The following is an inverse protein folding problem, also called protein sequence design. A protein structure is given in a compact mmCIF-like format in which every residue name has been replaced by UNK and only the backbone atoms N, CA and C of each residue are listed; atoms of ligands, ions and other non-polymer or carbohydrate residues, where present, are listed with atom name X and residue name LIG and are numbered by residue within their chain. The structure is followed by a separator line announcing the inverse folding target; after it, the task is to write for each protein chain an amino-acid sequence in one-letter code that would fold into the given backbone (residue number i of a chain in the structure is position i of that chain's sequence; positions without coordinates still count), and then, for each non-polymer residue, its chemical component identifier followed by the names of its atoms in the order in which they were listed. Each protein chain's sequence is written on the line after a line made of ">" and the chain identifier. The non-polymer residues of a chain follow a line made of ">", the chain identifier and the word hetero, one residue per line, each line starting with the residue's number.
data_IF_478211095822
#
_entry.id   IF_478211095822
#
_cell.length_a   1.000
_cell.length_b   1.000
_cell.length_c   1.000
_cell.angle_alpha   90.00
_cell.angle_beta   90.00
_cell.angle_gamma   90.00
#
_symmetry.space_group_name_H-M   'P 1'
#
loop_
_entity.id
_entity.type
_entity.pdbx_description
1 polymer ?
#
# COMPACT_ATOMS: atom_id res chain seq x y z
N UNK A 1 -18.23 -26.55 -7.70
CA UNK A 1 -16.39 -27.37 -7.89
C UNK A 1 -16.03 -26.83 -6.88
N UNK A 2 -14.97 -27.26 -6.66
CA UNK A 2 -13.74 -27.45 -5.53
C UNK A 2 -12.76 -26.10 -5.77
N UNK A 3 -12.64 -25.15 -4.97
CA UNK A 3 -11.83 -24.21 -5.83
C UNK A 3 -10.63 -24.10 -5.30
N UNK A 4 -9.85 -23.95 -6.53
CA UNK A 4 -8.30 -24.70 -7.01
C UNK A 4 -7.17 -23.41 -5.85
N UNK A 5 -6.87 -23.85 -5.06
CA UNK A 5 -5.69 -23.15 -4.40
C UNK A 5 -4.87 -22.21 -4.89
N UNK A 6 -5.33 -21.54 -5.43
CA UNK A 6 -4.67 -20.10 -5.78
C UNK A 6 -3.51 -20.20 -4.63
N UNK A 7 -2.37 -20.74 -4.38
CA UNK A 7 -0.92 -19.91 -3.75
C UNK A 7 -1.05 -18.94 -4.32
N UNK A 8 -0.78 -18.21 -3.33
CA UNK A 8 -0.47 -16.50 -3.52
C UNK A 8 1.19 -16.41 -3.65
N UNK A 9 1.67 -15.43 -4.88
CA UNK A 9 2.79 -15.65 -5.32
C UNK A 9 4.34 -14.98 -3.97
N UNK A 10 4.76 -15.80 -3.94
CA UNK A 10 5.65 -15.93 -2.59
C UNK A 10 6.65 -14.80 -3.24
N UNK A 11 6.11 -13.39 -2.05
CA UNK A 11 7.22 -12.30 -2.27
C UNK A 11 8.20 -12.54 -2.32
N UNK A 12 8.94 -11.94 -3.58
CA UNK A 12 10.35 -11.95 -3.96
C UNK A 12 10.95 -10.38 -3.85
N UNK A 13 12.38 -9.42 -4.20
CA UNK A 13 12.41 -8.57 -4.57
C UNK A 13 11.98 -8.19 -5.90
N UNK A 14 12.10 -9.57 -6.59
CA UNK A 14 11.64 -9.41 -8.28
C UNK A 14 10.53 -9.48 -8.41
N UNK A 15 9.36 -9.62 -7.62
CA UNK A 15 7.82 -9.96 -8.17
C UNK A 15 7.51 -8.19 -6.73
N UNK A 16 8.15 -7.69 -6.00
CA UNK A 16 7.90 -6.58 -5.17
C UNK A 16 8.40 -5.50 -6.28
N UNK A 17 9.83 -5.27 -7.16
CA UNK A 17 10.30 -4.33 -7.83
C UNK A 17 9.02 -4.52 -9.28
N UNK A 18 8.31 -5.43 -9.58
CA UNK A 18 7.55 -5.75 -10.81
C UNK A 18 5.82 -4.79 -10.26
N UNK A 19 5.29 -4.84 -8.87
CA UNK A 19 4.00 -4.75 -8.57
C UNK A 19 4.42 -2.90 -8.55
N UNK A 20 5.94 -2.23 -8.10
CA UNK A 20 6.32 -1.06 -7.51
C UNK A 20 6.10 -0.25 -9.29
N UNK A 21 7.10 -0.93 -9.93
CA UNK A 21 7.16 -0.19 -11.44
C UNK A 21 5.40 -0.07 -12.57
N UNK A 22 4.76 -1.43 -12.41
CA UNK A 22 3.57 -1.13 -12.90
C UNK A 22 2.47 -0.32 -12.54
N UNK A 23 2.37 -0.22 -11.33
CA UNK A 23 2.03 0.77 -9.77
C UNK A 23 2.72 2.33 -10.43
N UNK A 24 3.67 2.67 -10.70
CA UNK A 24 3.90 3.77 -10.38
C UNK A 24 3.57 4.36 -12.02
N UNK A 25 4.02 3.38 -12.89
CA UNK A 25 3.07 3.81 -14.75
C UNK A 25 2.08 4.34 -14.51
N UNK A 26 1.12 3.65 -13.53
CA UNK A 26 -0.59 4.03 -13.86
C UNK A 26 -0.78 5.26 -12.81
N UNK A 27 -0.37 5.02 -11.19
CA UNK A 27 -0.93 6.15 -10.42
C UNK A 27 -0.46 7.65 -11.02
N UNK A 28 1.23 7.20 -11.11
CA UNK A 28 2.24 8.70 -11.59
C UNK A 28 1.36 9.41 -13.01
N UNK A 29 0.77 8.71 -14.03
CA UNK A 29 0.13 9.13 -14.97
C UNK A 29 -1.54 9.73 -15.05
N UNK A 30 -2.38 9.79 -14.21
CA UNK A 30 -3.47 9.96 -13.78
C UNK A 30 -3.81 10.64 -12.33
N UNK A 31 -4.09 11.80 -12.60
CA UNK A 31 -4.03 12.97 -11.38
C UNK A 31 -5.40 12.71 -10.72
N UNK A 32 -6.50 11.84 -11.03
CA UNK A 32 -7.44 11.47 -10.29
C UNK A 32 -7.18 10.62 -9.51
N UNK A 33 -6.07 9.81 -9.56
CA UNK A 33 -5.62 8.99 -8.89
C UNK A 33 -4.41 9.12 -7.59
N UNK A 34 -3.45 9.74 -8.43
CA UNK A 34 -2.22 10.04 -8.15
C UNK A 34 -2.57 11.11 -6.56
N UNK A 35 -3.42 12.26 -6.81
CA UNK A 35 -3.74 13.36 -5.33
C UNK A 35 -4.43 12.84 -4.33
N UNK A 36 -5.52 11.81 -4.68
CA UNK A 36 -6.15 10.97 -3.37
C UNK A 36 -4.98 10.28 -2.68
N UNK A 37 -4.33 8.89 -3.77
CA UNK A 37 -3.27 8.29 -3.41
C UNK A 37 -1.73 9.37 -2.24
N UNK A 38 -1.73 10.45 -2.84
CA UNK A 38 -0.49 11.44 -2.31
C UNK A 38 -1.39 11.74 -0.79
N UNK A 39 -2.58 12.25 -0.75
CA UNK A 39 -3.18 12.73 0.50
C UNK A 39 -3.48 11.37 1.35
N UNK A 40 -3.67 10.60 1.09
CA UNK A 40 -3.58 9.07 1.83
C UNK A 40 -2.74 8.88 2.63
N UNK A 41 -1.52 8.91 1.71
CA UNK A 41 -0.21 8.58 2.09
C UNK A 41 0.33 9.64 3.30
N UNK A 42 0.20 11.03 2.64
CA UNK A 42 0.66 11.52 3.58
C UNK A 42 0.38 11.86 5.01
N UNK A 43 -0.99 11.40 4.93
CA UNK A 43 -1.87 11.03 6.36
C UNK A 43 -1.26 10.66 6.69
N UNK A 44 -1.15 8.92 6.76
CA UNK A 44 -0.34 7.85 7.24
C UNK A 44 0.91 8.16 7.57
N UNK A 45 1.27 8.69 7.08
CA UNK A 45 2.82 9.09 7.46
C UNK A 45 3.19 10.22 8.18
N UNK A 46 2.15 11.06 8.19
CA UNK A 46 2.38 11.93 9.61
C UNK A 46 1.58 11.42 10.74
N UNK A 47 0.62 10.44 10.94
CA UNK A 47 -0.23 9.67 11.76
C UNK A 47 1.34 8.90 12.38
N UNK A 48 2.52 8.50 12.09
CA UNK A 48 3.12 7.39 12.08
C UNK A 48 4.81 7.90 11.70
N UNK A 49 4.84 9.13 12.20
CA UNK A 49 6.55 9.78 11.76
C UNK A 49 7.71 9.15 11.66
N UNK A 50 7.53 8.42 13.02
CA UNK A 50 9.17 7.84 13.39
C UNK A 50 9.16 6.82 12.88
N UNK A 51 7.96 6.07 12.47
CA UNK A 51 8.14 4.74 11.18
C UNK A 51 8.71 4.79 9.99
N UNK A 52 7.79 5.81 9.57
CA UNK A 52 7.99 6.83 8.00
C UNK A 52 10.01 7.09 8.09
N UNK A 53 10.18 7.89 9.01
CA UNK A 53 11.46 8.25 9.16
C UNK A 53 12.56 7.16 9.28
N UNK A 54 12.15 6.35 10.09
CA UNK A 54 12.97 4.98 10.30
C UNK A 54 13.42 3.75 9.18
N UNK A 55 11.69 3.77 8.36
CA UNK A 55 11.90 3.25 6.52
C UNK A 55 12.98 4.11 5.74
N UNK A 56 12.63 5.72 5.56
CA UNK A 56 13.74 6.26 4.89
C UNK A 56 14.78 6.66 5.20
N UNK A 57 15.55 5.95 6.35
CA UNK A 57 16.82 6.59 6.80
C UNK A 57 17.80 5.16 6.18
N UNK A 58 16.63 3.63 6.09
CA UNK A 58 16.95 2.43 5.55
C UNK A 58 17.06 2.62 4.18
N UNK A 59 16.38 3.02 3.38
CA UNK A 59 16.28 3.06 2.12
C UNK A 59 16.98 4.46 1.00
N UNK A 60 15.88 4.87 1.01
CA UNK A 60 15.98 7.02 0.37
C UNK A 60 15.20 7.70 1.56
N UNK A 61 15.50 8.88 0.94
CA UNK A 61 14.36 9.82 1.52
C UNK A 61 13.21 10.17 1.08
N UNK A 62 12.07 10.35 1.75
CA UNK A 62 10.98 9.91 0.92
C UNK A 62 10.16 8.49 0.88
N UNK A 63 11.19 7.15 0.89
CA UNK A 63 10.63 5.85 0.38
C UNK A 63 8.94 5.43 1.05
N UNK A 64 8.99 5.59 2.26
CA UNK A 64 8.18 5.31 2.34
C UNK A 64 6.94 5.92 2.43
N UNK A 65 6.93 7.24 1.94
CA UNK A 65 5.73 8.18 1.42
C UNK A 65 5.66 7.22 0.07
N UNK A 66 6.18 7.42 -0.80
CA UNK A 66 6.39 6.79 -2.10
C UNK A 66 5.74 5.54 -2.25
N UNK A 67 6.39 4.45 -1.22
CA UNK A 67 5.40 2.91 -1.78
C UNK A 67 4.13 3.07 -0.80
N UNK A 68 3.51 3.80 -0.15
CA UNK A 68 2.20 3.88 0.74
C UNK A 68 1.44 4.71 -0.11
N UNK A 69 2.06 6.03 -1.24
CA UNK A 69 1.24 6.26 -2.21
C UNK A 69 0.99 5.41 -3.09
N UNK A 70 1.88 4.64 -3.48
CA UNK A 70 1.32 3.35 -5.22
C UNK A 70 0.68 2.42 -4.37
N UNK A 71 0.67 1.94 -3.15
CA UNK A 71 -0.47 1.38 -2.63
C UNK A 71 -1.77 1.69 -2.56
N UNK A 72 -1.73 2.81 -2.21
CA UNK A 72 -2.99 3.96 -1.89
C UNK A 72 -3.93 3.80 -3.56
N UNK A 73 -2.85 4.36 -4.23
CA UNK A 73 -3.37 4.13 -5.75
C UNK A 73 -3.88 2.64 -6.24
N UNK A 74 -3.06 1.84 -5.76
CA UNK A 74 -3.40 0.15 -6.11
C UNK A 74 -4.83 0.57 -5.51
N UNK A 75 -5.17 0.20 -4.45
CA UNK A 75 -6.73 0.61 -3.70
C UNK A 75 -7.78 1.19 -4.08
N UNK A 76 -7.73 2.35 -4.58
CA UNK A 76 -8.35 3.54 -5.35
C UNK A 76 -9.13 2.65 -6.52
N UNK A 77 -7.67 2.53 -7.58
CA UNK A 77 -7.93 1.63 -8.97
C UNK A 77 -8.91 0.45 -8.84
N UNK A 78 -8.89 -0.39 -7.59
CA UNK A 78 -9.51 -1.81 -7.39
C UNK A 78 -11.12 -1.11 -7.19
N UNK A 79 -11.11 0.03 -6.17
CA UNK A 79 -12.98 0.39 -6.06
C UNK A 79 -13.23 0.61 -7.38
N UNK A 80 -12.34 1.29 -8.32
CA UNK A 80 -13.28 1.64 -9.49
C UNK A 80 -13.28 0.69 -10.63
N UNK A 81 -12.80 -0.79 -10.33
CA UNK A 81 -12.93 -2.20 -10.77
C UNK A 81 -11.58 -1.91 -12.15
N UNK A 82 -10.42 -0.99 -12.02
CA UNK A 82 -9.73 -1.09 -13.19
C UNK A 82 -8.26 -2.44 -12.97
N UNK A 83 -8.24 -2.70 -11.19
CA UNK A 83 -7.31 -3.51 -11.02
C UNK A 83 -8.15 -4.53 -10.45
N UNK A 84 -7.81 -5.96 -10.24
CA UNK A 84 -8.83 -6.49 -9.34
C UNK A 84 -7.91 -6.55 -7.41
N UNK A 85 -8.83 -7.01 -6.95
CA UNK A 85 -8.97 -6.67 -5.29
C UNK A 85 -7.83 -7.24 -5.09
N UNK A 86 -7.78 -8.60 -5.52
CA UNK A 86 -6.53 -9.74 -4.77
C UNK A 86 -5.14 -9.24 -5.54
N UNK A 87 -5.14 -7.86 -6.13
CA UNK A 87 -3.87 -7.60 -6.80
C UNK A 87 -3.34 -6.40 -5.95
N UNK A 88 -4.42 -5.77 -5.31
CA UNK A 88 -3.77 -4.62 -4.44
C UNK A 88 -3.59 -5.42 -3.13
N UNK A 89 -4.51 -6.29 -2.57
CA UNK A 89 -3.84 -7.71 -1.43
C UNK A 89 -2.18 -8.08 -1.48
N UNK A 90 -2.30 -8.54 -2.37
CA UNK A 90 -0.93 -8.59 -2.97
C UNK A 90 0.47 -8.04 -2.61
N UNK A 91 -0.13 -6.75 -2.92
CA UNK A 91 0.66 -5.60 -3.42
C UNK A 91 0.65 -5.07 -1.95
N UNK A 92 0.23 -4.77 -0.92
CA UNK A 92 -0.08 -4.31 0.49
C UNK A 92 0.84 -5.48 1.41
N UNK A 93 0.65 -6.73 0.88
CA UNK A 93 1.60 -7.93 0.97
C UNK A 93 3.32 -7.83 1.03
N UNK A 94 2.82 -7.27 -0.32
CA UNK A 94 4.71 -6.77 -0.88
C UNK A 94 5.18 -5.41 -0.54
N UNK A 95 4.57 -4.67 0.09
CA UNK A 95 5.00 -3.45 0.81
C UNK A 95 5.34 -3.71 2.27
N UNK A 96 4.21 -4.76 3.15
CA UNK A 96 4.86 -5.07 4.49
C UNK A 96 6.10 -6.29 4.31
N UNK A 97 6.27 -6.92 3.15
CA UNK A 97 7.40 -7.18 3.33
C UNK A 97 8.67 -6.39 3.22
N UNK A 98 8.49 -5.71 2.28
CA UNK A 98 9.56 -5.26 2.06
C UNK A 98 10.01 -4.22 3.59
N UNK A 99 8.99 -3.75 4.20
CA UNK A 99 9.10 -2.87 5.46
C UNK A 99 9.60 -3.28 6.90
N UNK A 100 8.92 -4.60 7.06
CA UNK A 100 8.80 -5.52 8.10
C UNK A 100 10.26 -5.45 8.30
N UNK A 101 11.50 -5.68 7.80
CA UNK A 101 12.59 -5.88 8.57
C UNK A 101 13.36 -4.76 8.72
N UNK A 102 12.86 -3.16 8.28
CA UNK A 102 13.69 -2.07 8.42
C UNK A 102 13.19 -1.15 10.09
N UNK A 103 12.25 -1.36 10.48
CA UNK A 103 12.20 -1.07 11.97
C UNK A 103 10.54 -1.57 12.66
N UNK A 104 11.29 -2.29 14.09
CA UNK A 104 10.08 -2.47 14.36
C UNK A 104 8.12 -2.06 14.35
N UNK A 105 7.63 -2.74 13.96
CA UNK A 105 6.16 -1.92 13.15
C UNK A 105 5.95 -1.58 12.28
N UNK A 106 6.96 -1.70 11.38
CA UNK A 106 7.04 -0.89 9.94
C UNK A 106 5.99 -1.47 8.91
N UNK A 107 6.26 -3.03 9.28
CA UNK A 107 5.21 -4.00 8.52
C UNK A 107 3.59 -3.60 8.39
N UNK A 108 2.86 -2.95 9.23
CA UNK A 108 1.63 -2.29 9.34
C UNK A 108 1.45 -1.22 9.04
N UNK A 109 2.28 0.03 8.40
CA UNK A 109 2.12 0.88 8.02
C UNK A 109 0.98 0.88 6.61
N UNK A 110 1.54 0.09 5.46
CA UNK A 110 0.62 -0.82 4.48
C UNK A 110 -0.43 -1.06 4.78
N UNK A 111 -1.01 -2.14 5.93
CA UNK A 111 -2.37 -2.28 6.89
C UNK A 111 -3.09 -1.12 6.99
N UNK A 112 -2.60 -0.16 7.81
CA UNK A 112 -3.25 0.85 7.96
C UNK A 112 -3.54 1.66 6.92
N UNK A 113 -2.88 2.05 6.16
CA UNK A 113 -2.78 2.26 4.57
C UNK A 113 -4.33 1.67 3.78
N UNK A 114 -4.43 0.37 3.79
CA UNK A 114 -5.22 -0.19 3.24
C UNK A 114 -6.52 -0.01 3.67
N UNK A 115 -6.63 -0.07 5.02
CA UNK A 115 -7.96 0.48 5.95
C UNK A 115 -8.35 1.51 5.87
N UNK A 116 -7.75 2.54 6.03
CA UNK A 116 -8.15 3.85 5.39
C UNK A 116 -9.03 3.83 3.77
N UNK A 117 -8.00 3.64 2.94
CA UNK A 117 -8.52 3.43 1.64
C UNK A 117 -9.60 2.38 1.27
N UNK A 118 -9.97 1.35 1.86
CA UNK A 118 -11.54 0.81 1.79
C UNK A 118 -12.30 1.28 2.70
N UNK A 119 -12.33 2.82 3.40
CA UNK A 119 -13.12 3.56 4.02
C UNK A 119 -13.12 2.14 5.11
N UNK A 120 -12.54 1.34 6.16
CA UNK A 120 -13.28 0.60 7.30
C UNK A 120 -12.91 1.10 8.11
N UNK A 121 -12.16 2.39 8.79
CA UNK A 121 -12.15 3.21 9.76
C UNK A 121 -13.50 4.24 9.89
N UNK A 122 -14.04 4.55 8.69
CA UNK A 122 -15.55 5.34 9.45
C UNK A 122 -16.50 4.45 9.43
N UNK A 123 -16.41 3.18 9.57
CA UNK A 123 -17.85 2.20 9.48
C UNK A 123 -17.56 2.24 11.35
N UNK A 124 -16.61 1.56 11.76
CA UNK A 124 -16.23 1.33 13.28
C UNK A 124 -16.90 2.49 13.82
N UNK A 125 -16.84 3.76 13.25
CA UNK A 125 -17.41 5.11 14.52
C UNK A 125 -19.15 5.49 14.16
N UNK A 126 -19.47 4.61 13.22
CA UNK A 126 -21.15 4.21 13.37
C UNK A 126 -21.97 2.84 14.10
N UNK A 127 -21.32 2.58 14.76
CA UNK A 127 -21.88 1.46 15.62
C UNK A 127 -21.77 2.13 17.12
N UNK A 128 -20.94 2.92 17.37
CA UNK A 128 -21.56 3.32 18.81
C UNK A 128 -22.51 4.38 19.17
#
# INVERSE_FOLDING_TARGET
>A
MPGWFRRKPRITEEVYGKLVTSFGRVVDLDPLISRPAEALAKKVTAEETGLAQAIDGRLYPGAAHYHLRLLAGSWIMAQEGSVPVATAEIFEEAVAWKFGPLAPGAANLPHRLSTLARGEAARDARQD
#
